data_IF_212492350907
#
_entry.id   IF_212492350907
#
_cell.length_a   1.000
_cell.length_b   1.000
_cell.length_c   1.000
_cell.angle_alpha   90.00
_cell.angle_beta   90.00
_cell.angle_gamma   90.00
#
_symmetry.space_group_name_H-M   'P 1'
#
loop_
_entity.id
_entity.type
_entity.pdbx_description
1 polymer ?
#
# COMPACT_ATOMS: atom_id res chain seq x y z
N UNK A 1 17.22 7.22 6.48
CA UNK A 1 16.27 8.95 5.62
C UNK A 1 16.93 9.16 4.89
N UNK A 2 16.51 9.97 4.12
CA UNK A 2 17.42 10.52 3.54
C UNK A 2 17.73 12.34 3.75
N UNK A 3 16.91 12.43 4.51
CA UNK A 3 16.62 14.11 4.41
C UNK A 3 17.35 14.11 6.45
N UNK A 4 18.25 14.55 6.90
CA UNK A 4 18.48 14.52 8.42
C UNK A 4 17.63 15.23 9.54
N UNK A 5 16.76 16.15 8.69
CA UNK A 5 15.92 17.14 9.48
C UNK A 5 14.82 16.03 9.76
N UNK A 6 14.11 15.09 9.01
CA UNK A 6 13.19 13.91 9.00
C UNK A 6 13.46 13.28 10.04
N UNK A 7 14.49 12.70 9.94
CA UNK A 7 15.63 11.93 10.79
C UNK A 7 15.56 12.44 12.44
N UNK A 8 16.05 13.67 12.65
CA UNK A 8 15.91 14.44 13.94
C UNK A 8 14.47 13.91 14.78
N UNK A 9 13.39 14.49 13.36
CA UNK A 9 12.24 14.24 13.83
C UNK A 9 11.85 12.97 14.51
N UNK A 10 12.30 12.10 13.77
CA UNK A 10 11.92 10.62 13.98
C UNK A 10 12.15 10.50 15.17
N UNK A 11 13.35 10.86 15.95
CA UNK A 11 14.04 10.62 17.35
C UNK A 11 13.59 11.14 18.49
N UNK A 12 12.94 12.22 18.17
CA UNK A 12 11.98 12.98 18.84
C UNK A 12 10.63 12.17 19.43
N UNK A 13 10.86 10.93 19.16
CA UNK A 13 9.52 9.61 19.74
C UNK A 13 8.41 10.20 18.94
N UNK A 14 7.22 10.43 20.27
CA UNK A 14 5.69 10.58 19.55
C UNK A 14 5.71 12.24 19.26
N UNK A 15 5.75 13.24 19.73
CA UNK A 15 5.90 14.00 18.91
C UNK A 15 6.45 14.20 17.88
N UNK A 16 7.43 14.13 17.35
CA UNK A 16 8.24 14.10 16.14
C UNK A 16 7.19 12.80 15.05
N UNK A 17 7.11 11.86 15.45
CA UNK A 17 5.66 11.28 14.96
C UNK A 17 4.68 11.76 14.11
N UNK A 18 4.01 12.56 15.59
CA UNK A 18 2.65 13.28 14.69
C UNK A 18 3.15 14.80 13.63
N UNK A 19 4.31 15.29 13.64
CA UNK A 19 4.79 15.91 12.89
C UNK A 19 5.27 15.56 11.40
N UNK A 20 5.60 14.38 12.09
CA UNK A 20 5.94 13.73 10.67
C UNK A 20 4.99 12.99 9.74
N UNK A 21 3.81 12.83 10.26
CA UNK A 21 2.51 12.77 9.79
C UNK A 21 2.01 13.42 9.30
N UNK A 22 1.99 14.96 9.84
CA UNK A 22 1.59 16.21 9.30
C UNK A 22 2.25 16.63 8.45
N UNK A 23 3.28 16.99 7.81
CA UNK A 23 4.26 16.67 6.81
C UNK A 23 3.80 16.02 5.81
N UNK A 24 3.65 15.07 5.90
CA UNK A 24 3.18 13.72 4.83
C UNK A 24 2.05 14.22 4.06
N UNK A 25 1.08 14.08 4.87
CA UNK A 25 -0.50 14.70 4.72
C UNK A 25 -0.59 15.91 3.77
N UNK A 26 -0.07 17.00 4.07
CA UNK A 26 0.63 18.12 3.43
C UNK A 26 1.25 18.11 2.29
N UNK A 27 1.90 17.45 2.68
CA UNK A 27 2.61 16.59 0.90
C UNK A 27 1.95 15.63 -0.18
N UNK A 28 1.47 14.44 0.39
CA UNK A 28 0.46 14.00 -0.25
C UNK A 28 -0.83 15.05 -0.89
N UNK A 29 -0.92 16.15 0.00
CA UNK A 29 -2.30 16.75 -0.85
C UNK A 29 -1.69 17.64 -2.09
N UNK A 30 -0.49 18.06 -1.61
CA UNK A 30 0.18 18.77 -2.98
C UNK A 30 0.39 17.75 -4.42
N UNK A 31 0.82 16.79 -3.65
CA UNK A 31 0.85 15.72 -5.45
C UNK A 31 -0.08 15.27 -5.48
N UNK A 32 -1.18 15.40 -4.62
CA UNK A 32 -2.75 15.10 -5.87
C UNK A 32 -3.11 16.04 -6.74
N UNK A 33 -2.80 17.26 -5.89
CA UNK A 33 -3.17 18.47 -6.91
C UNK A 33 -2.17 18.94 -7.86
N UNK A 34 -0.52 18.28 -8.10
CA UNK A 34 0.16 17.92 -9.66
C UNK A 34 -0.72 17.13 -10.39
N UNK A 35 -1.12 16.16 -9.61
CA UNK A 35 -1.14 14.45 -10.26
C UNK A 35 -2.95 15.15 -11.07
N UNK A 36 -3.80 15.74 -9.96
CA UNK A 36 -5.02 16.03 -10.77
C UNK A 36 -4.76 16.83 -12.01
N UNK A 37 -4.29 18.20 -11.97
CA UNK A 37 -3.51 18.85 -13.42
C UNK A 37 -2.47 17.87 -14.22
N UNK A 38 -2.10 16.97 -14.02
CA UNK A 38 -1.82 15.90 -15.08
C UNK A 38 -2.75 14.84 -15.61
N UNK A 39 -3.78 14.45 -14.86
CA UNK A 39 -4.63 14.03 -15.19
C UNK A 39 -5.81 14.31 -16.40
N UNK A 40 -5.93 16.32 -15.74
CA UNK A 40 -6.64 16.86 -16.60
C UNK A 40 -5.90 17.03 -18.29
N UNK A 41 -4.77 17.02 -18.03
CA UNK A 41 -4.25 16.89 -19.61
C UNK A 41 -4.17 16.09 -20.43
N UNK A 42 -4.28 14.64 -19.71
CA UNK A 42 -4.73 13.61 -20.11
C UNK A 42 -6.00 13.11 -21.01
N UNK A 43 -6.87 13.62 -19.96
CA UNK A 43 -7.82 13.46 -20.02
C UNK A 43 -8.58 14.74 -20.95
N UNK A 44 -7.39 15.81 -21.97
CA UNK A 44 -7.74 16.37 -22.93
C UNK A 44 -7.15 16.62 -23.93
N UNK A 45 -5.98 15.91 -24.00
CA UNK A 45 -5.29 15.14 -24.86
C UNK A 45 -6.23 14.05 -25.82
N UNK A 46 -6.88 13.27 -24.66
CA UNK A 46 -7.84 11.86 -25.18
C UNK A 46 -8.82 12.49 -25.75
N UNK A 47 -9.71 13.47 -25.38
CA UNK A 47 -10.50 14.44 -26.05
C UNK A 47 -10.09 15.10 -27.60
N UNK A 48 -8.64 15.93 -27.39
CA UNK A 48 -8.63 16.21 -28.61
C UNK A 48 -8.38 14.61 -30.23
N UNK A 49 -7.28 13.74 -29.40
CA UNK A 49 -6.67 13.36 -30.41
C UNK A 49 -7.09 12.11 -30.61
N UNK A 50 -8.27 11.31 -29.95
CA UNK A 50 -9.44 10.05 -30.09
C UNK A 50 -10.85 10.28 -30.36
N UNK A 51 -11.18 11.94 -30.16
CA UNK A 51 -12.74 12.15 -30.50
C UNK A 51 -13.34 11.63 -29.19
N UNK A 52 -12.76 11.03 -28.05
CA UNK A 52 -13.64 10.69 -26.97
C UNK A 52 -14.74 12.09 -26.00
N UNK A 53 -15.56 12.44 -26.27
CA UNK A 53 -15.80 13.52 -25.59
C UNK A 53 -15.45 13.38 -24.21
N UNK A 54 -14.20 13.58 -23.98
CA UNK A 54 -13.68 13.30 -22.01
C UNK A 54 -14.23 14.36 -21.65
N UNK A 55 -13.97 15.54 -22.11
CA UNK A 55 -14.08 17.22 -21.70
C UNK A 55 -15.05 17.83 -22.51
N UNK A 56 -16.10 18.37 -22.48
CA UNK A 56 -17.07 18.78 -23.41
C UNK A 56 -16.51 20.33 -23.63
N UNK A 57 -16.43 20.95 -22.06
CA UNK A 57 -15.92 22.25 -22.22
C UNK A 57 -14.68 22.53 -21.90
N UNK A 58 -13.38 22.30 -22.48
CA UNK A 58 -12.32 22.83 -21.83
C UNK A 58 -12.29 24.37 -21.89
N UNK A 59 -12.38 24.78 -20.37
CA UNK A 59 -12.30 25.42 -19.54
C UNK A 59 -11.03 26.03 -18.80
N UNK A 60 -10.93 26.90 -17.90
CA UNK A 60 -10.09 27.67 -17.07
C UNK A 60 -10.76 27.07 -15.70
N UNK A 61 -11.98 27.29 -15.41
CA UNK A 61 -12.74 26.71 -14.53
C UNK A 61 -13.24 25.46 -14.80
N UNK A 62 -13.35 24.27 -15.72
CA UNK A 62 -13.20 23.06 -15.63
C UNK A 62 -12.15 22.51 -15.27
N UNK A 63 -10.55 22.91 -15.44
CA UNK A 63 -9.06 23.09 -15.02
C UNK A 63 -9.33 22.75 -13.80
N UNK A 64 -9.77 24.12 -13.08
CA UNK A 64 -10.17 24.23 -12.05
C UNK A 64 -11.51 22.91 -10.92
N UNK A 65 -12.18 22.90 -11.79
CA UNK A 65 -12.92 22.01 -10.83
C UNK A 65 -12.61 20.25 -10.89
N UNK A 66 -12.02 20.02 -11.75
CA UNK A 66 -11.33 18.57 -11.94
C UNK A 66 -10.22 18.48 -11.01
N UNK A 67 -9.16 19.11 -10.78
CA UNK A 67 -7.81 19.38 -9.88
C UNK A 67 -8.31 19.41 -8.54
N UNK A 68 -9.38 19.96 -8.05
CA UNK A 68 -9.74 20.59 -6.81
C UNK A 68 -10.71 19.00 -6.40
N UNK A 69 -11.61 18.73 -7.07
CA UNK A 69 -12.32 17.33 -7.15
C UNK A 69 -11.22 16.36 -6.58
N UNK A 70 -10.74 16.12 -7.58
CA UNK A 70 -9.52 14.98 -7.29
C UNK A 70 -8.77 15.07 -5.89
N UNK A 71 -8.18 16.41 -5.78
CA UNK A 71 -7.77 16.89 -4.63
C UNK A 71 -8.21 16.33 -3.27
N UNK A 72 -9.35 16.91 -3.27
CA UNK A 72 -10.10 16.99 -1.84
C UNK A 72 -10.67 15.47 -1.61
N UNK A 73 -10.74 14.61 -3.01
CA UNK A 73 -11.06 13.00 -2.93
C UNK A 73 -9.90 12.20 -1.82
N UNK A 74 -8.66 12.64 -2.32
CA UNK A 74 -7.49 12.42 -2.27
C UNK A 74 -7.47 12.97 -0.29
N UNK A 75 -7.61 14.20 -0.57
CA UNK A 75 -7.88 14.36 0.74
C UNK A 75 -8.57 13.68 2.21
N UNK A 76 -10.20 13.58 1.27
CA UNK A 76 -10.93 12.34 2.43
C UNK A 76 -10.30 11.29 2.30
N UNK A 77 -9.60 10.88 1.48
CA UNK A 77 -8.96 9.11 1.58
C UNK A 77 -7.72 9.27 2.92
N UNK A 78 -6.74 10.22 2.25
CA UNK A 78 -6.11 10.41 3.99
C UNK A 78 -6.54 10.45 5.46
N UNK A 79 -7.63 11.29 5.42
CA UNK A 79 -8.40 11.29 6.54
C UNK A 79 -9.11 10.41 6.93
N UNK A 80 -9.75 9.80 5.80
CA UNK A 80 -10.49 8.39 6.45
C UNK A 80 -9.26 7.47 7.38
N UNK A 81 -7.99 7.03 6.41
CA UNK A 81 -6.91 6.20 6.87
C UNK A 81 -6.33 6.47 8.35
N UNK A 82 -6.15 7.94 8.20
CA UNK A 82 -6.03 8.18 9.58
C UNK A 82 -6.97 7.69 10.78
N UNK A 83 -8.22 8.22 10.36
CA UNK A 83 -9.45 7.40 11.36
C UNK A 83 -9.22 6.26 11.35
N UNK A 84 -9.07 5.50 10.28
CA UNK A 84 -9.30 3.77 10.52
C UNK A 84 -8.18 3.39 11.46
N UNK A 85 -6.86 4.02 11.19
CA UNK A 85 -5.95 4.02 11.99
C UNK A 85 -5.60 4.26 13.73
N UNK A 86 -6.35 5.56 13.67
CA UNK A 86 -7.04 5.70 15.11
C UNK A 86 -8.07 5.04 16.33
N UNK A 87 -9.08 4.89 15.25
CA UNK A 87 -10.14 3.79 15.50
C UNK A 87 -10.52 2.78 15.77
N UNK A 88 -9.31 2.49 14.25
CA UNK A 88 -9.63 0.59 13.89
C UNK A 88 -8.01 -0.63 14.31
N UNK A 89 -8.14 -1.78 13.29
CA UNK A 89 -7.23 -1.98 13.81
C UNK A 89 -6.00 -1.92 12.72
N UNK A 90 -4.93 -1.64 13.12
CA UNK A 90 -3.50 -1.76 12.27
C UNK A 90 -3.44 -0.48 11.47
N UNK A 91 -2.66 -0.52 10.56
CA UNK A 91 -2.68 1.12 9.80
C UNK A 91 -3.75 0.73 8.76
N UNK A 92 -4.69 2.15 8.54
CA UNK A 92 -5.96 3.05 7.82
C UNK A 92 -5.47 2.68 5.78
N UNK A 93 -3.88 3.29 6.03
CA UNK A 93 -3.70 3.58 4.77
C UNK A 93 -3.51 1.79 4.07
N UNK A 94 -2.60 1.14 4.89
CA UNK A 94 -2.65 -0.32 4.02
C UNK A 94 -4.15 -0.93 3.82
N UNK A 95 -4.74 -0.52 4.88
CA UNK A 95 -6.18 -1.35 4.60
C UNK A 95 -7.11 -0.83 3.26
N UNK A 96 -7.61 0.45 3.09
CA UNK A 96 -7.42 1.75 2.20
C UNK A 96 -6.88 0.79 0.70
N UNK A 97 -5.50 0.77 0.59
CA UNK A 97 -5.10 -0.18 -0.56
C UNK A 97 -5.38 -1.37 -0.55
N UNK A 98 -5.62 -2.00 0.37
CA UNK A 98 -5.63 -3.17 0.11
C UNK A 98 -7.45 -3.56 -0.14
N UNK A 99 -8.18 -3.15 -0.19
CA UNK A 99 -9.77 -2.70 -0.22
C UNK A 99 -9.90 -2.19 -1.91
N UNK A 100 -8.91 -0.90 -2.25
CA UNK A 100 -8.81 -1.05 -3.49
C UNK A 100 -8.50 -1.68 -4.65
N UNK A 101 -7.41 -2.99 -3.79
CA UNK A 101 -6.70 -3.83 -5.03
C UNK A 101 -7.60 -5.31 -4.97
N UNK A 102 -8.25 -5.47 -3.48
CA UNK A 102 -9.55 -6.61 -3.56
C UNK A 102 -10.73 -6.33 -4.59
N UNK A 103 -11.18 -4.95 -4.50
CA UNK A 103 -12.43 -4.47 -4.96
C UNK A 103 -12.31 -4.46 -6.63
N UNK A 104 -11.00 -4.73 -7.18
CA UNK A 104 -11.02 -5.46 -8.86
C UNK A 104 -10.55 -6.87 -9.12
N UNK A 105 -10.48 -7.22 -7.70
CA UNK A 105 -10.62 -8.64 -8.33
C UNK A 105 -11.46 -9.29 -9.16
N UNK A 106 -12.86 -9.00 -8.80
CA UNK A 106 -14.11 -9.39 -9.58
C UNK A 106 -13.79 -9.03 -10.84
N UNK A 107 -13.53 -8.17 -11.46
CA UNK A 107 -13.35 -7.04 -12.82
C UNK A 107 -12.27 -7.75 -13.55
N UNK A 108 -11.30 -8.06 -12.74
CA UNK A 108 -10.24 -8.60 -13.40
C UNK A 108 -10.51 -10.04 -13.54
N UNK A 109 -10.83 -11.28 -12.91
CA UNK A 109 -11.18 -12.50 -12.90
C UNK A 109 -12.49 -12.44 -14.45
N UNK A 110 -13.27 -11.41 -14.65
CA UNK A 110 -14.26 -11.76 -15.95
C UNK A 110 -13.17 -10.80 -16.73
N UNK A 111 -12.71 -9.80 -16.80
CA UNK A 111 -11.55 -10.04 -18.34
C UNK A 111 -10.75 -10.96 -18.21
N UNK A 112 -10.29 -11.17 -17.38
CA UNK A 112 -9.35 -13.20 -17.47
C UNK A 112 -10.40 -13.89 -18.33
N UNK A 113 -11.11 -14.41 -17.74
CA UNK A 113 -11.97 -15.16 -18.45
C UNK A 113 -12.57 -14.83 -19.74
N UNK A 114 -13.04 -13.65 -20.08
CA UNK A 114 -13.41 -13.41 -22.07
C UNK A 114 -12.48 -13.55 -22.34
N UNK A 115 -10.92 -12.84 -22.07
CA UNK A 115 -9.67 -12.93 -22.95
C UNK A 115 -9.10 -14.91 -23.08
N UNK A 116 -9.09 -15.02 -22.34
CA UNK A 116 -8.65 -17.14 -22.38
C UNK A 116 -9.69 -17.91 -22.70
N UNK A 117 -11.03 -17.98 -22.48
CA UNK A 117 -11.77 -18.85 -22.55
C UNK A 117 -13.39 -18.09 -23.09
N UNK A 118 -13.74 -16.96 -23.55
CA UNK A 118 -14.92 -16.17 -23.69
C UNK A 118 -14.82 -16.60 -25.28
N UNK A 119 -13.84 -16.98 -26.22
CA UNK A 119 -14.01 -17.52 -27.27
C UNK A 119 -14.28 -19.39 -27.45
N UNK A 120 -14.26 -19.74 -26.37
CA UNK A 120 -14.76 -21.36 -26.25
C UNK A 120 -13.58 -21.97 -25.24
N UNK A 121 -13.62 -22.69 -24.35
CA UNK A 121 -12.49 -23.53 -23.81
C UNK A 121 -11.20 -24.11 -24.85
N UNK A 122 -10.27 -23.43 -24.54
CA UNK A 122 -9.21 -24.31 -25.41
C UNK A 122 -8.39 -24.35 -24.70
N UNK A 123 -7.42 -25.75 -24.64
CA UNK A 123 -6.89 -26.05 -23.36
C UNK A 123 -5.20 -24.65 -23.16
N UNK A 124 -5.03 -24.14 -24.61
CA UNK A 124 -3.94 -23.08 -24.29
C UNK A 124 -4.48 -22.41 -23.14
N UNK A 125 -5.98 -21.85 -23.31
CA UNK A 125 -6.66 -20.55 -22.35
C UNK A 125 -6.50 -21.05 -20.96
N UNK A 126 -6.77 -22.13 -20.96
CA UNK A 126 -6.87 -22.86 -19.22
C UNK A 126 -5.10 -23.38 -18.98
N UNK A 127 -4.39 -23.47 -19.37
CA UNK A 127 -3.81 -23.43 -19.32
C UNK A 127 -2.54 -21.54 -18.62
N UNK A 128 -2.88 -21.00 -19.47
CA UNK A 128 -2.66 -19.62 -19.24
C UNK A 128 -3.46 -19.17 -17.76
N UNK A 129 -4.57 -19.36 -17.40
CA UNK A 129 -5.29 -19.11 -16.50
C UNK A 129 -4.99 -19.73 -15.15
N UNK A 130 -4.47 -21.03 -15.50
CA UNK A 130 -3.89 -22.13 -14.41
C UNK A 130 -2.41 -21.29 -14.16
N UNK A 131 -1.80 -20.93 -14.90
CA UNK A 131 -0.50 -20.19 -14.57
C UNK A 131 -0.75 -18.72 -13.77
N UNK A 132 -1.13 -17.79 -14.03
CA UNK A 132 -2.34 -16.69 -13.46
C UNK A 132 -2.17 -17.27 -12.37
N UNK A 133 -3.26 -18.47 -11.55
CA UNK A 133 -3.51 -18.35 -10.07
C UNK A 133 -1.85 -18.87 -9.52
N UNK A 134 -1.55 -19.81 -10.30
CA UNK A 134 -0.20 -20.72 -9.74
C UNK A 134 0.73 -19.49 -9.00
N UNK A 135 0.96 -18.64 -10.15
CA UNK A 135 1.76 -17.40 -10.22
C UNK A 135 1.66 -16.48 -8.91
N UNK A 136 -0.03 -16.18 -8.96
CA UNK A 136 -0.57 -15.30 -8.02
C UNK A 136 -0.49 -15.81 -6.06
N UNK A 137 -0.96 -17.29 -6.22
CA UNK A 137 -0.78 -17.97 -4.96
C UNK A 137 1.27 -17.82 -4.44
N UNK A 138 1.81 -18.52 -5.45
CA UNK A 138 3.38 -18.27 -5.26
C UNK A 138 4.14 -16.72 -4.71
N UNK A 139 3.43 -15.61 -5.67
CA UNK A 139 3.94 -14.04 -5.12
C UNK A 139 3.12 -13.96 -3.93
N UNK A 140 2.31 -14.15 -3.18
CA UNK A 140 1.44 -14.25 -2.32
C UNK A 140 2.16 -14.99 -0.95
N UNK A 141 2.48 -16.24 -1.02
CA UNK A 141 3.13 -16.94 -0.58
C UNK A 141 4.85 -16.36 0.03
N UNK A 142 5.27 -15.91 -1.34
CA UNK A 142 7.00 -15.37 -1.15
C UNK A 142 6.55 -14.69 -0.42
N UNK A 143 5.48 -13.05 -0.28
CA UNK A 143 5.37 -12.19 0.83
C UNK A 143 5.33 -12.45 1.88
N UNK A 144 4.72 -13.37 2.27
CA UNK A 144 4.18 -13.63 3.93
C UNK A 144 5.35 -14.63 4.26
N UNK A 145 5.98 -15.46 3.13
CA UNK A 145 7.36 -16.13 4.15
C UNK A 145 8.44 -14.92 4.32
N UNK A 146 8.47 -14.14 3.66
CA UNK A 146 9.26 -12.68 3.75
C UNK A 146 9.40 -11.85 5.07
N UNK A 147 7.76 -11.59 4.82
CA UNK A 147 6.97 -10.92 5.95
C UNK A 147 7.05 -11.26 7.56
N UNK A 148 6.96 -13.16 7.60
CA UNK A 148 7.47 -13.64 9.13
C UNK A 148 8.49 -14.15 9.13
N UNK A 149 9.44 -13.76 8.45
CA UNK A 149 11.28 -14.08 8.66
C UNK A 149 11.61 -13.68 9.61
N UNK A 150 12.12 -14.24 10.36
CA UNK A 150 12.69 -13.88 11.79
C UNK A 150 14.17 -14.55 12.22
N UNK A 151 14.89 -13.70 12.08
CA UNK A 151 16.20 -14.45 12.84
C UNK A 151 16.67 -14.10 14.29
N UNK A 152 16.55 -15.85 14.73
CA UNK A 152 17.06 -15.90 15.94
C UNK A 152 18.19 -16.06 16.43
N UNK A 153 18.78 -14.72 17.24
CA UNK A 153 19.61 -15.03 17.71
C UNK A 153 19.68 -15.35 19.18
N UNK A 154 20.86 -16.75 19.31
CA UNK A 154 20.46 -17.74 20.51
C UNK A 154 21.32 -16.73 21.40
N UNK A 155 20.77 -16.36 22.81
CA UNK A 155 21.08 -15.67 23.73
C UNK A 155 21.60 -16.67 24.98
N UNK A 156 22.62 -16.52 25.41
CA UNK A 156 22.45 -17.57 26.96
C UNK A 156 22.98 -16.28 27.98
N UNK A 157 21.91 -16.76 29.01
CA UNK A 157 21.84 -16.04 30.26
C UNK A 157 22.70 -16.52 31.14
N UNK A 158 23.07 -15.77 32.27
CA UNK A 158 24.11 -16.46 33.28
C UNK A 158 23.49 -17.52 34.06
N UNK A 159 23.94 -18.45 34.18
CA UNK A 159 23.59 -19.22 35.31
C UNK A 159 23.62 -18.69 36.80
N UNK A 160 22.21 -18.35 37.75
CA UNK A 160 22.53 -17.68 38.82
C UNK A 160 22.34 -18.86 39.94
N UNK A 161 22.96 -18.75 40.72
CA UNK A 161 22.85 -20.14 41.78
C UNK A 161 22.30 -19.57 43.15
N UNK A 162 21.63 -19.62 43.58
CA UNK A 162 20.68 -19.32 44.69
C UNK A 162 20.83 -20.35 45.80
N UNK A 163 21.35 -20.59 46.55
CA UNK A 163 21.91 -21.62 47.74
C UNK A 163 22.05 -22.75 46.84
N UNK A 164 21.23 -23.76 47.32
CA UNK A 164 21.27 -25.53 46.36
C UNK A 164 20.26 -25.47 44.93
N UNK A 165 19.89 -24.64 45.20
CA UNK A 165 18.99 -24.41 43.29
C UNK A 165 19.89 -23.68 42.38
N UNK A 166 20.40 -24.53 41.40
CA UNK A 166 20.39 -23.60 39.67
C UNK A 166 18.92 -23.26 39.38
N UNK A 167 18.83 -21.91 39.11
CA UNK A 167 18.16 -21.31 38.37
C UNK A 167 18.56 -20.92 36.91
N UNK A 168 18.06 -21.05 36.26
CA UNK A 168 18.91 -20.82 34.87
C UNK A 168 19.39 -21.76 33.96
N UNK A 169 19.17 -21.62 32.84
CA UNK A 169 19.97 -22.83 31.79
C UNK A 169 19.22 -22.99 30.28
N UNK A 170 17.97 -22.39 30.46
CA UNK A 170 17.27 -22.34 29.04
C UNK A 170 17.83 -21.40 28.37
N UNK A 171 18.19 -22.05 26.62
CA UNK A 171 18.89 -21.13 25.68
C UNK A 171 17.58 -20.57 25.02
N UNK A 172 17.74 -19.18 25.48
CA UNK A 172 16.36 -18.53 24.52
C UNK A 172 16.59 -17.90 23.56
N UNK A 173 16.12 -17.64 22.62
CA UNK A 173 16.46 -17.07 21.14
C UNK A 173 15.41 -15.52 21.32
N UNK A 174 16.22 -14.68 21.30
CA UNK A 174 15.45 -12.92 20.17
C UNK A 174 14.99 -13.25 18.89
N UNK A 175 13.74 -12.93 18.89
CA UNK A 175 13.56 -13.00 17.46
C UNK A 175 13.81 -11.48 16.98
N UNK A 176 14.26 -11.31 15.80
CA UNK A 176 14.81 -10.22 14.98
C UNK A 176 13.99 -10.20 14.16
N UNK A 177 12.95 -9.25 13.73
CA UNK A 177 12.07 -9.52 12.45
C UNK A 177 13.43 -8.87 10.86
N UNK A 178 13.22 -9.38 10.12
CA UNK A 178 13.95 -9.52 8.77
C UNK A 178 13.50 -8.21 7.96
N UNK A 179 12.25 -7.74 7.84
CA UNK A 179 11.16 -7.17 7.13
C UNK A 179 10.95 -6.08 8.58
#
# INVERSE_FOLDING_TARGET
VAIPSLERLAKEGLEGRKKINKITRYLGIALAFIQGAGLYVTLYNMSVTNGLDAIKNPSVLTFFVIVLTFTAGTAFIIWLGELITEKGLGNGVSLIIFAGIVSRIPSAAYGIYNQFLGAGVNAKGLIFVAAIIVVAIAAITFVVFFSEAERRIPVQYAKRVVGRKMYGGQSTNIPIKVA
#
